data_IF_158629917770
#
_entry.id   IF_158629917770
#
_cell.length_a   1.000
_cell.length_b   1.000
_cell.length_c   1.000
_cell.angle_alpha   90.00
_cell.angle_beta   90.00
_cell.angle_gamma   90.00
#
_symmetry.space_group_name_H-M   'P 1'
#
loop_
_entity.id
_entity.type
_entity.pdbx_description
1 polymer ?
#
# COMPACT_ATOMS: atom_id res chain seq x y z
N UNK A 1 -33.97 -7.58 2.36
CA UNK A 1 -32.58 -6.93 2.37
C UNK A 1 -31.93 -7.42 3.95
N UNK A 2 -31.03 -8.19 3.75
CA UNK A 2 -29.93 -8.85 4.80
C UNK A 2 -29.20 -8.31 5.18
N UNK A 3 -29.23 -7.25 6.61
CA UNK A 3 -27.94 -6.69 7.25
C UNK A 3 -26.42 -7.40 7.07
N UNK A 4 -25.89 -7.11 6.55
CA UNK A 4 -24.99 -7.39 6.99
C UNK A 4 -24.07 -6.89 8.52
N UNK A 5 -24.29 -7.54 9.51
CA UNK A 5 -23.74 -7.10 11.00
C UNK A 5 -22.36 -7.36 10.63
N UNK A 6 -21.19 -6.53 10.69
CA UNK A 6 -20.04 -6.48 10.54
C UNK A 6 -19.35 -7.84 11.94
N UNK A 7 -19.01 -8.73 12.07
CA UNK A 7 -18.49 -9.29 12.74
C UNK A 7 -17.03 -9.65 12.20
N UNK A 8 -16.20 -9.48 13.73
CA UNK A 8 -14.58 -9.05 13.68
C UNK A 8 -13.68 -10.35 13.05
N UNK A 9 -14.19 -11.06 12.04
CA UNK A 9 -12.97 -12.24 11.57
C UNK A 9 -13.65 -12.45 10.29
N UNK A 10 -13.49 -11.32 9.29
CA UNK A 10 -13.62 -11.88 7.64
C UNK A 10 -12.58 -12.55 7.39
N UNK A 11 -13.18 -14.35 7.43
CA UNK A 11 -11.77 -15.26 6.55
C UNK A 11 -11.24 -14.84 5.57
N UNK A 12 -10.35 -14.41 5.70
CA UNK A 12 -9.21 -14.54 4.52
C UNK A 12 -9.43 -15.07 3.15
N UNK A 13 -10.16 -16.26 3.30
CA UNK A 13 -10.74 -17.25 1.78
C UNK A 13 -12.06 -16.15 1.45
N UNK A 14 -13.21 -15.78 2.20
CA UNK A 14 -14.14 -15.20 2.02
C UNK A 14 -14.02 -13.50 1.64
N UNK A 15 -12.74 -12.90 2.15
CA UNK A 15 -12.21 -11.81 1.75
C UNK A 15 -11.73 -11.86 -0.28
N UNK A 16 -11.31 -12.94 -0.01
CA UNK A 16 -10.26 -13.46 -1.20
C UNK A 16 -11.20 -13.75 -2.39
N UNK A 17 -11.91 -14.36 -2.47
CA UNK A 17 -13.39 -15.05 -2.93
C UNK A 17 -14.10 -13.34 -3.31
N UNK A 18 -14.44 -12.02 -2.56
CA UNK A 18 -15.35 -11.39 -2.77
C UNK A 18 -14.54 -10.64 -3.63
N UNK A 19 -13.04 -10.37 -3.37
CA UNK A 19 -11.99 -9.56 -4.13
C UNK A 19 -12.10 -10.22 -5.79
N UNK A 20 -11.98 -11.44 -5.58
CA UNK A 20 -11.40 -12.09 -6.90
C UNK A 20 -13.41 -11.59 -7.74
N UNK A 21 -14.62 -12.25 -7.62
CA UNK A 21 -15.96 -11.61 -8.05
C UNK A 21 -15.93 -10.08 -8.70
N UNK A 22 -15.44 -9.06 -7.12
CA UNK A 22 -15.77 -8.01 -7.66
C UNK A 22 -14.43 -7.86 -9.17
N UNK A 23 -13.60 -7.88 -8.71
CA UNK A 23 -12.28 -8.27 -10.47
C UNK A 23 -12.75 -8.32 -11.60
N UNK A 24 -13.82 -9.75 -11.41
CA UNK A 24 -14.31 -10.50 -12.60
C UNK A 24 -15.91 -9.51 -13.72
N UNK A 25 -16.13 -9.10 -12.96
CA UNK A 25 -17.92 -8.00 -12.42
C UNK A 25 -17.29 -6.70 -13.46
N UNK A 26 -15.90 -6.19 -12.63
CA UNK A 26 -15.68 -4.96 -12.97
C UNK A 26 -14.09 -4.88 -13.49
N UNK A 27 -13.71 -5.41 -14.76
CA UNK A 27 -12.21 -5.60 -15.01
C UNK A 27 -11.63 -4.36 -15.16
N UNK A 28 -10.45 -4.23 -14.02
CA UNK A 28 -9.40 -2.52 -14.11
C UNK A 28 -10.41 -1.62 -13.00
N UNK A 29 -10.96 -1.91 -12.33
CA UNK A 29 -11.70 -1.54 -11.14
C UNK A 29 -10.46 -1.04 -9.89
N UNK A 30 -9.80 -0.15 -9.34
CA UNK A 30 -8.88 0.09 -8.74
C UNK A 30 -9.25 -0.51 -7.37
N UNK A 31 -8.14 -0.47 -6.77
CA UNK A 31 -8.16 -2.15 -5.05
C UNK A 31 -8.75 -0.99 -4.24
N UNK A 32 -8.29 0.44 -4.31
CA UNK A 32 -9.55 1.44 -3.26
C UNK A 32 -10.61 1.52 -3.16
N UNK A 33 -11.37 1.40 -4.77
CA UNK A 33 -12.93 1.48 -4.99
C UNK A 33 -13.33 0.30 -4.53
N UNK A 34 -12.67 -0.44 -4.96
CA UNK A 34 -13.37 -2.02 -4.69
C UNK A 34 -13.76 -2.62 -2.78
N UNK A 35 -12.72 -2.06 -2.54
CA UNK A 35 -12.13 -1.96 -0.96
C UNK A 35 -13.68 -1.38 -0.32
N UNK A 36 -13.58 0.29 -0.93
CA UNK A 36 -14.81 1.03 -0.58
C UNK A 36 -16.50 0.21 -0.82
N UNK A 37 -16.40 -0.70 -2.28
CA UNK A 37 -17.78 -1.38 -1.95
C UNK A 37 -17.67 -2.44 -1.30
N UNK A 38 -16.82 -2.96 -0.51
CA UNK A 38 -16.97 -4.81 0.02
C UNK A 38 -16.38 -3.70 1.37
N UNK A 39 -16.66 -2.65 1.98
CA UNK A 39 -16.79 -2.44 3.42
C UNK A 39 -15.18 -2.96 3.96
N UNK A 40 -13.94 -2.55 2.98
CA UNK A 40 -13.38 -3.22 3.78
C UNK A 40 -11.99 -2.34 3.23
N UNK A 41 -10.63 -2.34 4.00
CA UNK A 41 -9.45 -1.47 4.10
C UNK A 41 -8.63 -1.78 2.54
N UNK A 42 -8.11 -1.38 1.79
CA UNK A 42 -7.12 -1.90 0.91
C UNK A 42 -6.08 -2.92 1.04
N UNK A 43 -5.36 -2.68 2.39
CA UNK A 43 -4.74 -3.40 2.76
C UNK A 43 -5.26 -4.88 2.97
N UNK A 44 -6.24 -5.23 3.52
CA UNK A 44 -7.05 -6.35 3.62
C UNK A 44 -6.93 -7.55 2.10
N UNK A 45 -7.54 -6.39 1.20
CA UNK A 45 -7.94 -6.75 -0.23
C UNK A 45 -6.43 -7.12 -0.49
N UNK A 46 -5.38 -6.25 -0.60
CA UNK A 46 -4.00 -7.02 -0.78
C UNK A 46 -3.32 -8.18 0.02
N UNK A 47 -3.46 -8.27 1.18
CA UNK A 47 -3.48 -9.17 2.07
C UNK A 47 -3.50 -10.49 1.45
N UNK A 48 -4.76 -10.29 0.78
CA UNK A 48 -5.24 -11.89 0.26
C UNK A 48 -4.49 -12.53 -1.51
N UNK A 49 -3.42 -11.28 -1.40
CA UNK A 49 -2.69 -11.68 -3.00
C UNK A 49 -1.44 -11.80 -2.16
N UNK A 50 -0.76 -12.11 -0.80
CA UNK A 50 0.62 -12.42 -0.62
C UNK A 50 0.34 -13.99 -1.12
N UNK A 51 2.06 -14.16 -1.57
CA UNK A 51 2.30 -15.57 -1.76
C UNK A 51 1.82 -15.32 -3.81
N UNK A 52 1.16 -14.95 -3.88
CA UNK A 52 0.84 -14.76 -5.52
C UNK A 52 1.59 -13.39 -5.90
N UNK A 53 0.72 -12.12 -6.49
CA UNK A 53 0.93 -11.13 -6.85
C UNK A 53 1.90 -9.90 -5.68
N UNK A 54 1.50 -10.27 -4.23
CA UNK A 54 2.09 -9.10 -3.39
C UNK A 54 3.06 -10.26 -2.44
N UNK A 55 4.38 -9.67 -1.71
CA UNK A 55 4.76 -10.29 -0.68
C UNK A 55 4.63 -9.38 0.66
N UNK A 56 4.77 -9.89 1.86
CA UNK A 56 4.63 -8.75 2.74
C UNK A 56 6.04 -8.43 3.63
N UNK A 57 6.27 -7.07 3.48
CA UNK A 57 7.31 -6.65 4.20
C UNK A 57 7.10 -6.68 5.54
N UNK A 58 8.95 -6.83 6.08
CA UNK A 58 8.99 -6.91 7.70
C UNK A 58 9.00 -5.36 8.11
N UNK A 59 8.45 -5.09 9.32
CA UNK A 59 7.92 -3.86 9.59
C UNK A 59 9.43 -2.96 10.04
N UNK A 60 9.91 -3.28 9.52
CA UNK A 60 11.25 -2.42 10.15
C UNK A 60 11.49 -1.17 9.02
N UNK A 61 10.77 -0.41 8.85
CA UNK A 61 10.22 0.80 8.37
C UNK A 61 12.02 2.26 8.03
N UNK A 62 12.76 2.13 8.71
CA UNK A 62 13.35 2.91 8.79
C UNK A 62 14.69 2.47 7.85
N UNK A 63 14.90 0.91 8.57
CA UNK A 63 15.39 0.08 7.47
C UNK A 63 15.00 0.00 6.01
N UNK A 64 13.84 -0.02 5.29
CA UNK A 64 13.30 -0.08 4.30
C UNK A 64 13.63 1.69 3.69
N UNK A 65 13.46 2.97 4.55
CA UNK A 65 13.50 4.11 3.93
C UNK A 65 15.03 4.52 3.83
N UNK A 66 15.66 3.79 4.00
CA UNK A 66 16.92 4.25 4.27
C UNK A 66 17.69 3.68 2.74
N UNK A 67 17.31 2.53 2.84
CA UNK A 67 17.42 1.65 1.10
C UNK A 67 16.41 1.97 -0.12
N UNK A 68 15.63 3.11 0.27
CA UNK A 68 14.67 4.28 -1.16
C UNK A 68 15.65 4.54 -1.91
N UNK A 69 17.03 4.97 -2.18
CA UNK A 69 17.82 5.15 -3.02
C UNK A 69 18.67 4.32 -3.88
N UNK A 70 17.98 3.25 -3.32
CA UNK A 70 18.72 1.92 -4.02
C UNK A 70 17.81 1.40 -5.53
N UNK A 71 16.46 2.03 -5.52
CA UNK A 71 15.50 2.36 -6.83
C UNK A 71 15.72 3.19 -7.30
N UNK A 72 16.30 4.10 -7.58
CA UNK A 72 16.74 4.44 -8.84
C UNK A 72 15.46 5.70 -9.13
N UNK A 73 15.17 6.03 -10.11
CA UNK A 73 14.02 6.73 -10.72
C UNK A 73 12.52 5.60 -10.77
N UNK A 74 11.82 6.23 -9.59
CA UNK A 74 10.57 5.72 -9.62
C UNK A 74 9.18 6.96 -9.58
N UNK A 75 8.03 6.43 -9.56
CA UNK A 75 7.24 7.23 -9.08
C UNK A 75 6.66 6.75 -8.14
N UNK A 76 6.05 8.08 -6.79
CA UNK A 76 6.13 7.93 -5.63
C UNK A 76 4.75 8.94 -5.96
N UNK A 77 3.49 8.26 -4.97
CA UNK A 77 2.44 8.07 -4.92
C UNK A 77 1.47 8.45 -3.58
N UNK A 78 1.22 9.63 -2.88
CA UNK A 78 0.43 9.89 -2.33
C UNK A 78 -0.89 10.46 -2.49
N UNK A 79 -1.55 9.90 -1.53
CA UNK A 79 -3.06 10.10 -1.81
C UNK A 79 -4.34 10.59 -0.63
N UNK A 80 -5.43 11.21 -0.42
CA UNK A 80 -6.38 11.15 0.24
C UNK A 80 -7.61 10.86 -0.62
N UNK A 81 -8.85 11.42 -0.08
CA UNK A 81 -10.19 10.98 -0.83
C UNK A 81 -10.36 12.30 -1.64
N UNK A 82 -9.54 13.33 -1.89
CA UNK A 82 -9.62 14.70 -2.71
C UNK A 82 -8.26 14.62 -3.39
N UNK A 83 -6.99 14.21 -3.33
CA UNK A 83 -6.10 14.55 -4.09
C UNK A 83 -5.24 13.40 -3.98
N UNK A 84 -4.54 12.92 -5.37
CA UNK A 84 -3.73 12.37 -5.43
C UNK A 84 -2.44 13.12 -6.23
N UNK A 85 -1.16 12.77 -5.05
CA UNK A 85 -0.29 13.97 -5.67
C UNK A 85 1.13 12.56 -6.10
N UNK A 86 1.96 12.80 -7.45
CA UNK A 86 2.56 11.90 -8.03
C UNK A 86 3.78 12.67 -8.49
N UNK A 87 4.88 12.20 -8.19
CA UNK A 87 6.28 12.51 -7.89
C UNK A 87 7.11 11.85 -8.74
N UNK A 88 7.55 12.16 -9.88
CA UNK A 88 8.59 10.89 -10.54
C UNK A 88 10.27 11.52 -10.15
N UNK A 89 11.16 10.75 -9.63
CA UNK A 89 12.39 11.12 -9.49
C UNK A 89 12.96 9.85 -8.74
N UNK A 90 14.13 10.24 -8.24
CA UNK A 90 15.02 8.79 -7.17
C UNK A 90 14.74 9.64 -5.91
N UNK A 91 14.67 8.78 -4.91
CA UNK A 91 15.03 9.39 -3.20
C UNK A 91 16.49 9.52 -3.09
N UNK A 92 16.95 10.52 -2.62
CA UNK A 92 18.51 10.81 -2.36
C UNK A 92 18.81 10.72 -0.85
N UNK A 93 17.92 11.78 -0.28
CA UNK A 93 18.78 12.32 1.36
C UNK A 93 17.47 11.73 1.95
N UNK A 94 17.37 10.40 2.69
CA UNK A 94 16.87 9.77 3.63
C UNK A 94 17.26 10.15 5.13
N UNK A 95 16.73 10.42 5.65
CA UNK A 95 16.74 10.91 7.45
C UNK A 95 15.64 10.75 7.93
N UNK A 96 16.26 9.52 9.14
CA UNK A 96 15.35 9.19 10.21
C UNK A 96 15.92 9.69 11.55
N UNK A 97 14.67 9.87 12.31
CA UNK A 97 15.15 10.32 13.65
C UNK A 97 13.80 10.19 14.64
N UNK A 98 14.20 10.02 16.08
CA UNK A 98 13.29 9.95 16.53
C UNK A 98 13.53 8.04 16.94
N UNK A 99 12.35 7.83 18.22
CA UNK A 99 12.10 6.30 17.93
C UNK A 99 10.74 6.53 18.97
N UNK A 100 10.26 5.04 19.13
CA UNK A 100 8.67 4.67 19.62
C UNK A 100 7.82 5.77 19.06
N UNK A 101 6.89 6.09 19.55
CA UNK A 101 5.83 7.49 19.04
C UNK A 101 6.22 8.26 18.01
N UNK A 102 7.62 8.65 18.38
CA UNK A 102 8.03 10.10 17.89
C UNK A 102 8.88 9.99 16.92
N UNK A 103 8.57 8.75 15.82
CA UNK A 103 9.59 8.41 14.71
C UNK A 103 9.09 8.80 13.77
N UNK A 104 10.34 9.22 12.67
CA UNK A 104 10.03 9.85 11.42
C UNK A 104 10.96 10.20 10.72
N UNK A 105 11.04 10.58 9.50
CA UNK A 105 11.82 10.52 7.99
C UNK A 105 11.35 12.27 7.48
N UNK A 106 12.62 12.24 6.77
CA UNK A 106 12.50 13.23 6.03
C UNK A 106 13.43 12.86 4.55
N UNK A 107 12.83 13.18 3.58
CA UNK A 107 13.22 12.79 2.45
C UNK A 107 13.68 13.65 1.51
N UNK A 108 14.58 14.52 1.02
CA UNK A 108 15.17 15.27 0.31
C UNK A 108 15.44 14.52 -1.08
N UNK A 109 15.10 15.80 -2.12
CA UNK A 109 15.62 15.25 -3.38
C UNK A 109 14.71 15.93 -4.72
N UNK A 110 15.12 15.12 -5.78
CA UNK A 110 13.28 15.05 -6.44
C UNK A 110 12.52 14.61 -5.86
N UNK A 111 12.21 13.65 -5.45
CA UNK A 111 11.32 12.97 -4.28
C UNK A 111 11.18 13.52 -3.08
N UNK A 112 10.28 15.18 -2.62
CA UNK A 112 10.56 15.24 -1.09
C UNK A 112 9.34 15.04 -0.37
N UNK A 113 9.28 14.48 0.65
CA UNK A 113 8.47 13.85 1.57
C UNK A 113 8.63 13.80 2.97
N UNK A 114 7.99 13.94 3.67
CA UNK A 114 7.92 13.72 5.38
C UNK A 114 7.14 12.63 5.39
N UNK A 115 7.94 11.69 6.24
CA UNK A 115 7.27 10.45 6.59
C UNK A 115 6.84 10.43 8.49
N UNK A 116 5.74 10.35 9.26
CA UNK A 116 5.64 9.69 10.28
C UNK A 116 5.17 8.00 10.31
N UNK A 117 6.03 7.92 10.71
CA UNK A 117 6.29 5.99 10.85
C UNK A 117 5.17 5.52 11.89
N UNK A 118 4.70 5.74 13.03
CA UNK A 118 3.78 5.68 14.09
C UNK A 118 2.45 5.21 13.19
N UNK A 119 2.07 5.90 12.24
CA UNK A 119 1.06 5.28 11.84
C UNK A 119 1.36 3.85 10.59
N UNK A 120 2.13 3.76 10.19
CA UNK A 120 2.27 2.90 9.18
C UNK A 120 2.57 1.49 9.93
N UNK A 121 1.69 0.83 9.21
CA UNK A 121 1.71 -0.78 9.79
C UNK A 121 1.67 -1.61 9.12
N UNK A 122 0.99 -1.98 7.81
CA UNK A 122 1.31 -2.77 6.84
C UNK A 122 1.91 -2.24 5.71
N UNK A 123 2.90 -3.30 5.42
CA UNK A 123 3.57 -3.10 3.59
C UNK A 123 3.99 -3.87 2.84
N UNK A 124 3.61 -3.99 1.71
CA UNK A 124 3.84 -4.78 0.66
C UNK A 124 4.69 -4.82 -0.53
N UNK A 125 5.55 -5.60 -0.66
CA UNK A 125 6.16 -5.56 -1.96
C UNK A 125 5.18 -6.23 -3.40
N UNK A 126 4.86 -5.78 -4.64
CA UNK A 126 3.80 -6.03 -5.17
C UNK A 126 3.71 -5.93 -6.38
N UNK A 127 4.13 -6.95 -7.31
CA UNK A 127 3.89 -7.44 -8.44
C UNK A 127 2.76 -8.28 -9.22
N UNK A 128 2.61 -6.91 -10.38
CA UNK A 128 1.39 -7.31 -11.05
C UNK A 128 1.44 -6.69 -12.64
N UNK A 129 0.93 -7.43 -13.28
CA UNK A 129 1.16 -7.60 -14.94
C UNK A 129 -0.17 -6.86 -15.55
N UNK A 130 -0.14 -6.46 -15.96
CA UNK A 130 -1.37 -5.80 -16.75
C UNK A 130 -1.88 -5.18 -18.16
N UNK A 131 -1.71 -5.75 -19.02
CA UNK A 131 -1.65 -6.09 -20.73
C UNK A 131 -0.14 -6.60 -20.57
N UNK A 132 0.29 -5.56 -21.30
CA UNK A 132 2.00 -6.11 -22.08
C UNK A 132 3.14 -5.54 -20.86
N UNK A 133 2.14 -4.78 -19.67
CA UNK A 133 3.33 -4.07 -18.87
C UNK A 133 3.41 -5.05 -17.16
N UNK A 134 4.60 -5.02 -16.67
CA UNK A 134 4.58 -5.01 -15.94
C UNK A 134 4.98 -4.35 -14.88
N UNK A 135 3.92 -4.07 -13.37
CA UNK A 135 4.44 -3.31 -12.54
C UNK A 135 4.58 -3.46 -11.35
N UNK A 136 6.02 -3.19 -10.85
CA UNK A 136 6.42 -3.42 -9.49
C UNK A 136 6.59 -2.14 -8.51
N UNK A 137 5.58 -2.24 -7.46
CA UNK A 137 5.67 -1.33 -6.19
C UNK A 137 5.95 -1.82 -4.46
N UNK A 138 6.12 -1.09 -3.94
CA UNK A 138 6.25 -1.02 -2.53
C UNK A 138 4.95 -0.40 -2.15
N UNK A 139 4.12 -0.64 -1.37
CA UNK A 139 2.71 0.15 -1.27
C UNK A 139 2.33 0.02 0.57
N UNK A 140 2.61 0.95 1.27
CA UNK A 140 2.26 1.22 2.55
C UNK A 140 1.26 1.66 2.98
N UNK A 141 0.75 1.32 4.45
CA UNK A 141 -0.81 1.04 4.91
C UNK A 141 -0.89 1.45 5.96
N UNK A 142 -1.74 2.30 6.76
CA UNK A 142 -1.82 2.50 7.86
C UNK A 142 -2.94 1.47 8.85
N UNK A 143 -3.28 1.80 9.81
CA UNK A 143 -4.03 0.89 10.56
C UNK A 143 -5.54 0.41 10.29
N UNK A 144 -6.21 1.23 8.85
CA UNK A 144 -7.33 1.92 8.58
C UNK A 144 -7.69 0.82 7.40
#
# INVERSE_FOLDING_TARGET
MENLTITDTTDISQIKQAWQQVQEQQPGIRIREAARQLGLSEGQLLATQVGQEAKRLLPNWSALLKRLPELGRVMSLTRNDACVLEHKGAFEKVNVFGGGDHHMAVVLGPIETRVFLKSWYAGFAVHTVKGDRELTSLQIFDHE
#
